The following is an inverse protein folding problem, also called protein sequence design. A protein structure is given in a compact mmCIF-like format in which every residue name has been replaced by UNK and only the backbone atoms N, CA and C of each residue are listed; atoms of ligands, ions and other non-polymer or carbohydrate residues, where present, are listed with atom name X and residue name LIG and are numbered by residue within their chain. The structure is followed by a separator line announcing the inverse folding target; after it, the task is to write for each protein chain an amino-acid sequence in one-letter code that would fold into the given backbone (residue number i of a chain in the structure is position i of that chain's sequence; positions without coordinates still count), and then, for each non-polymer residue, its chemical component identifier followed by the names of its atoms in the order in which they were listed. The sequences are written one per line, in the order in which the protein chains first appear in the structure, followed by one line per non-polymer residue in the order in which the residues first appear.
data_IF_692337058289
#
_entry.id   IF_692337058289
#
_cell.length_a   1.000
_cell.length_b   1.000
_cell.length_c   1.000
_cell.angle_alpha   90.00
_cell.angle_beta   90.00
_cell.angle_gamma   90.00
#
_symmetry.space_group_name_H-M   'P 1'
#
loop_
_entity.id
_entity.type
_entity.pdbx_description
1 polymer ?
#
# COMPACT_ATOMS: atom_id res chain seq x y z
N UNK A 1 -7.60 -5.57 -2.55
CA UNK A 1 -7.49 -6.05 -1.11
C UNK A 1 -7.29 -7.62 -1.08
N UNK A 2 -7.71 -8.32 -1.72
CA UNK A 2 -6.91 -9.98 -2.18
C UNK A 2 -5.84 -10.13 -2.48
N UNK A 3 -5.30 -9.45 -2.82
CA UNK A 3 -3.48 -9.40 -2.94
C UNK A 3 -3.02 -9.09 -2.08
N UNK A 4 -3.19 -7.95 -0.94
CA UNK A 4 -2.93 -7.48 0.09
C UNK A 4 -3.25 -8.76 1.01
N UNK A 5 -4.36 -9.74 1.13
CA UNK A 5 -4.56 -10.59 2.52
C UNK A 5 -3.87 -11.35 1.96
N UNK A 6 -3.60 -12.17 0.39
CA UNK A 6 -3.09 -13.42 0.11
C UNK A 6 -1.16 -13.31 0.35
N UNK A 7 -0.53 -11.94 0.34
CA UNK A 7 0.57 -11.81 0.69
C UNK A 7 1.08 -11.66 2.43
N UNK A 8 0.08 -10.99 2.72
CA UNK A 8 0.54 -11.06 4.42
C UNK A 8 -0.11 -12.19 5.39
N UNK A 9 -1.24 -13.14 4.37
CA UNK A 9 -1.67 -14.11 5.42
C UNK A 9 -0.39 -14.92 5.87
N UNK A 10 -0.54 -15.94 7.08
CA UNK A 10 0.14 -16.82 7.17
C UNK A 10 -0.42 -18.33 6.76
N UNK A 11 -1.89 -17.94 6.58
CA UNK A 11 -2.71 -18.97 6.43
C UNK A 11 -3.90 -18.75 5.30
N UNK A 12 -4.03 -19.65 4.53
CA UNK A 12 -4.92 -19.58 3.53
C UNK A 12 -5.69 -20.79 3.26
N UNK A 13 -7.29 -20.67 3.51
CA UNK A 13 -8.36 -22.32 4.17
C UNK A 13 -9.38 -22.02 2.97
N UNK A 14 -10.06 -22.55 2.50
CA UNK A 14 -11.51 -23.25 2.16
C UNK A 14 -11.94 -23.79 3.16
N UNK A 15 -13.11 -22.98 4.11
CA UNK A 15 -13.89 -23.83 5.06
C UNK A 15 -14.93 -23.81 4.92
N UNK A 16 -16.02 -24.70 5.74
CA UNK A 16 -17.54 -24.51 5.71
C UNK A 16 -18.12 -24.61 6.97
N UNK A 17 -18.75 -23.41 7.33
CA UNK A 17 -19.42 -23.60 8.86
C UNK A 17 -19.96 -24.45 9.25
N UNK A 18 -19.68 -24.52 10.52
CA UNK A 18 -20.55 -25.88 11.32
C UNK A 18 -21.57 -25.56 12.27
N UNK A 19 -21.49 -24.49 12.42
CA UNK A 19 -22.93 -23.38 13.25
C UNK A 19 -22.58 -22.53 13.19
N UNK A 20 -23.38 -21.43 13.67
CA UNK A 20 -23.84 -19.87 13.41
C UNK A 20 -23.01 -19.28 14.48
N UNK A 21 -22.27 -19.84 15.08
CA UNK A 21 -21.08 -19.49 16.15
C UNK A 21 -20.04 -18.98 15.73
N UNK A 22 -19.04 -19.10 14.08
CA UNK A 22 -18.21 -18.96 14.20
C UNK A 22 -17.38 -19.79 14.01
N UNK A 23 -17.87 -21.25 14.43
CA UNK A 23 -17.01 -22.42 14.27
C UNK A 23 -16.60 -22.74 12.71
N UNK A 24 -15.71 -23.20 12.20
CA UNK A 24 -15.93 -23.65 10.56
C UNK A 24 -14.41 -25.20 10.51
N UNK A 25 -15.38 -25.79 9.56
CA UNK A 25 -14.10 -26.85 9.63
C UNK A 25 -13.23 -26.39 7.94
N UNK A 26 -12.07 -26.79 8.43
CA UNK A 26 -11.20 -26.57 7.31
C UNK A 26 -11.02 -27.73 5.77
N UNK A 27 -11.69 -27.46 5.03
CA UNK A 27 -11.82 -27.99 3.61
C UNK A 27 -10.53 -28.54 2.77
N UNK A 28 -9.76 -27.25 2.81
CA UNK A 28 -8.81 -27.32 2.11
C UNK A 28 -7.62 -26.33 2.05
N UNK A 29 -6.26 -26.60 2.39
CA UNK A 29 -5.55 -25.38 2.39
C UNK A 29 -4.24 -25.07 1.83
N UNK A 30 -4.66 -23.56 1.25
CA UNK A 30 -3.72 -23.07 -0.05
C UNK A 30 -2.59 -22.74 0.14
N UNK A 31 -2.71 -22.29 1.87
CA UNK A 31 -1.26 -21.82 2.52
C UNK A 31 -1.03 -21.87 4.13
N UNK A 32 0.12 -22.41 4.35
CA UNK A 32 -0.09 -22.96 5.74
C UNK A 32 -0.32 -23.77 6.44
N UNK A 33 -0.39 -24.14 7.57
CA UNK A 33 -0.60 -25.32 8.48
C UNK A 33 -1.63 -25.86 8.35
N UNK A 34 -2.85 -25.39 8.61
CA UNK A 34 -4.23 -25.73 8.89
C UNK A 34 -4.40 -27.27 7.50
N UNK A 35 -5.31 -28.15 8.65
CA UNK A 35 -4.94 -29.51 7.30
C UNK A 35 -6.61 -29.67 7.39
N UNK A 36 -6.88 -29.93 5.81
CA UNK A 36 -8.10 -30.45 5.78
C UNK A 36 -8.95 -31.30 6.98
N UNK A 37 -9.94 -30.85 7.71
CA UNK A 37 -10.51 -31.45 9.00
C UNK A 37 -10.25 -31.04 10.22
N UNK A 38 -9.22 -29.94 9.98
CA UNK A 38 -8.86 -29.01 11.42
C UNK A 38 -10.65 -28.00 11.60
N UNK A 39 -10.82 -28.26 12.92
CA UNK A 39 -11.90 -27.01 13.67
C UNK A 39 -11.20 -25.89 13.92
N UNK A 40 -11.77 -24.23 13.57
CA UNK A 40 -10.91 -23.50 14.23
C UNK A 40 -12.60 -22.69 14.24
N UNK A 41 -12.10 -21.45 15.21
CA UNK A 41 -13.13 -20.56 15.52
C UNK A 41 -13.07 -18.91 15.69
N UNK A 42 -13.79 -18.67 14.58
CA UNK A 42 -13.21 -17.06 13.91
C UNK A 42 -14.65 -16.50 14.95
N UNK A 43 -15.17 -16.05 15.74
CA UNK A 43 -15.99 -15.45 16.63
C UNK A 43 -16.66 -14.02 15.74
N UNK A 44 -15.86 -13.62 15.11
CA UNK A 44 -16.08 -12.59 14.29
C UNK A 44 -16.69 -12.50 12.71
N UNK A 45 -16.67 -13.60 12.62
CA UNK A 45 -17.33 -14.10 11.53
C UNK A 45 -18.81 -15.16 11.69
N UNK A 46 -19.42 -14.90 13.07
CA UNK A 46 -20.40 -15.33 13.27
C UNK A 46 -21.70 -14.87 12.63
N UNK A 47 -23.14 -15.13 11.96
CA UNK A 47 -23.66 -14.13 11.82
C UNK A 47 -24.79 -13.92 13.26
N UNK A 48 -24.88 -12.40 13.03
CA UNK A 48 -25.69 -11.68 14.31
C UNK A 48 -27.33 -12.56 13.72
N UNK A 49 -27.88 -12.44 14.75
CA UNK A 49 -29.82 -13.03 14.95
C UNK A 49 -30.33 -12.22 13.82
N UNK A 50 -30.05 -10.97 13.08
CA UNK A 50 -30.73 -9.86 12.23
C UNK A 50 -30.31 -10.07 11.16
N UNK A 51 -29.19 -11.21 11.10
CA UNK A 51 -28.37 -11.38 9.96
C UNK A 51 -29.02 -12.02 8.52
N UNK A 52 -29.11 -11.51 7.51
CA UNK A 52 -29.47 -11.59 6.23
C UNK A 52 -29.18 -13.26 5.58
N UNK A 53 -30.07 -14.26 4.93
CA UNK A 53 -29.71 -15.23 4.33
C UNK A 53 -28.27 -14.29 3.03
N UNK A 54 -27.55 -15.23 2.61
CA UNK A 54 -26.41 -14.68 1.33
C UNK A 54 -27.69 -14.26 0.01
N UNK A 55 -28.21 -15.29 -0.03
CA UNK A 55 -29.12 -15.11 -1.57
C UNK A 55 -30.10 -13.78 -1.48
N UNK A 56 -29.81 -13.06 -0.31
CA UNK A 56 -30.81 -12.09 -0.17
C UNK A 56 -30.42 -10.65 -0.82
N UNK A 57 -28.89 -11.02 -0.72
CA UNK A 57 -27.79 -10.16 -0.80
C UNK A 57 -27.77 -9.90 -2.50
N UNK A 58 -28.37 -8.15 -3.19
CA UNK A 58 -28.52 -7.65 -4.37
C UNK A 58 -27.52 -8.31 -4.82
N UNK A 59 -27.61 -9.11 -6.29
CA UNK A 59 -27.08 -9.83 -7.32
C UNK A 59 -26.06 -8.65 -8.12
N UNK A 60 -26.47 -7.43 -8.42
CA UNK A 60 -26.15 -6.48 -8.81
C UNK A 60 -27.09 -4.79 -7.93
N UNK A 61 -25.62 -3.88 -7.85
CA UNK A 61 -26.22 -2.67 -7.60
C UNK A 61 -25.70 -2.25 -5.80
N UNK A 62 -25.20 -1.69 -6.14
CA UNK A 62 -24.93 -0.69 -4.89
C UNK A 62 -26.20 0.18 -4.73
N UNK A 63 -26.72 0.14 -3.40
CA UNK A 63 -27.58 0.76 -2.60
C UNK A 63 -26.99 1.16 -1.48
N UNK A 64 -26.57 2.99 -1.58
CA UNK A 64 -26.35 3.82 -0.66
C UNK A 64 -27.42 3.89 0.92
N UNK A 65 -28.84 3.33 0.51
CA UNK A 65 -29.57 3.45 1.83
C UNK A 65 -29.43 2.10 2.51
N UNK A 66 -28.65 1.05 1.77
CA UNK A 66 -29.32 -0.45 2.66
C UNK A 66 -27.72 -0.92 2.76
N UNK A 67 -27.21 -0.88 3.95
CA UNK A 67 -26.20 -1.02 4.47
C UNK A 67 -25.39 -2.78 4.96
N UNK A 68 -25.42 -3.32 3.95
CA UNK A 68 -25.25 -4.89 4.27
C UNK A 68 -23.88 -5.09 5.17
N UNK A 69 -23.82 -4.62 6.24
CA UNK A 69 -22.76 -4.52 7.08
C UNK A 69 -22.78 -5.71 7.79
N UNK A 70 -23.50 -6.85 8.48
CA UNK A 70 -23.53 -7.92 9.11
C UNK A 70 -22.99 -9.06 7.76
N UNK A 71 -22.40 -9.95 8.54
CA UNK A 71 -21.90 -11.70 8.00
C UNK A 71 -23.61 -12.19 8.13
N UNK A 72 -23.23 -12.69 6.24
CA UNK A 72 -24.77 -13.42 5.77
C UNK A 72 -24.56 -14.63 6.31
N UNK A 73 -26.39 -15.13 6.99
CA UNK A 73 -26.75 -16.69 6.94
C UNK A 73 -26.42 -17.38 5.74
N UNK A 74 -25.59 -18.48 5.80
CA UNK A 74 -24.80 -19.35 4.35
C UNK A 74 -25.45 -20.71 4.89
N UNK A 75 -25.77 -20.85 3.92
CA UNK A 75 -26.32 -22.63 3.72
C UNK A 75 -25.28 -23.62 4.48
N UNK A 76 -25.62 -24.89 5.10
CA UNK A 76 -24.84 -25.57 5.19
C UNK A 76 -23.90 -26.39 4.05
N UNK A 77 -22.29 -26.51 4.03
CA UNK A 77 -21.64 -26.97 3.21
C UNK A 77 -20.96 -25.92 2.10
N UNK A 78 -22.18 -24.47 2.80
CA UNK A 78 -21.38 -22.94 1.97
C UNK A 78 -19.57 -23.13 2.42
N UNK A 79 -19.01 -22.86 1.02
CA UNK A 79 -17.71 -22.68 1.09
C UNK A 79 -17.28 -21.03 1.16
N UNK A 80 -16.37 -21.29 2.17
CA UNK A 80 -16.02 -19.46 2.70
C UNK A 80 -13.71 -19.70 2.70
N UNK A 81 -13.18 -18.81 1.93
CA UNK A 81 -12.03 -18.62 1.76
C UNK A 81 -11.95 -17.74 3.14
N UNK A 82 -10.40 -18.29 3.57
CA UNK A 82 -10.17 -17.50 4.53
C UNK A 82 -8.84 -16.75 4.24
N UNK A 83 -8.35 -16.25 4.72
CA UNK A 83 -7.07 -15.33 4.81
C UNK A 83 -6.91 -14.68 6.11
N UNK A 84 -5.63 -15.78 6.60
CA UNK A 84 -5.52 -15.63 8.46
C UNK A 84 -4.08 -15.17 8.43
N UNK A 85 -3.97 -14.47 9.66
CA UNK A 85 -2.34 -14.58 10.24
C UNK A 85 -2.86 -15.14 11.51
N UNK A 86 -1.76 -15.98 11.75
CA UNK A 86 -1.32 -16.29 12.97
C UNK A 86 -0.55 -15.23 14.35
N UNK A 87 -2.16 -14.91 15.05
CA UNK A 87 -1.66 -13.86 16.25
C UNK A 87 -1.49 -14.61 17.68
N UNK A 88 -1.41 -15.78 17.46
CA UNK A 88 -0.66 -16.79 19.24
C UNK A 88 -0.02 -15.45 19.90
N UNK A 89 1.10 -15.24 19.63
CA UNK A 89 1.64 -14.15 20.15
C UNK A 89 0.79 -12.70 20.78
N UNK A 90 0.03 -12.21 20.11
CA UNK A 90 -0.86 -11.00 20.42
C UNK A 90 -2.33 -11.86 21.79
N UNK A 91 -2.44 -13.39 21.17
CA UNK A 91 -3.73 -13.79 21.79
C UNK A 91 -3.56 -14.18 23.33
N UNK A 92 -2.35 -14.67 23.28
CA UNK A 92 -1.57 -15.28 24.59
C UNK A 92 -1.98 -14.10 26.08
N UNK A 93 -1.46 -12.75 25.49
CA UNK A 93 -1.41 -11.43 25.80
C UNK A 93 -3.01 -10.88 26.41
N UNK A 94 -3.83 -10.77 25.74
CA UNK A 94 -5.54 -10.57 25.93
C UNK A 94 -6.35 -11.39 26.29
N UNK A 95 -5.92 -12.95 26.47
CA UNK A 95 -7.15 -13.31 26.52
C UNK A 95 -8.42 -13.52 25.96
N UNK A 96 -7.92 -13.90 24.47
CA UNK A 96 -8.91 -13.55 23.36
C UNK A 96 -9.34 -14.98 22.72
N UNK A 97 -10.18 -15.15 22.46
CA UNK A 97 -11.18 -16.60 22.04
C UNK A 97 -10.29 -17.08 20.62
N UNK A 98 -9.77 -16.13 20.04
CA UNK A 98 -9.01 -16.59 18.89
C UNK A 98 -7.72 -16.22 18.56
N UNK A 99 -6.80 -17.25 18.17
CA UNK A 99 -5.68 -17.21 17.80
C UNK A 99 -5.22 -16.21 16.48
N UNK A 100 -6.48 -16.30 15.50
CA UNK A 100 -6.44 -15.83 14.27
C UNK A 100 -6.70 -14.33 14.27
N UNK A 101 -5.97 -13.86 13.47
CA UNK A 101 -5.99 -12.40 13.33
C UNK A 101 -5.97 -12.11 11.36
N UNK A 102 -6.75 -10.93 11.33
CA UNK A 102 -7.17 -10.61 9.53
C UNK A 102 -5.87 -10.39 9.14
N UNK A 103 -5.63 -10.43 8.14
CA UNK A 103 -4.88 -10.01 7.21
C UNK A 103 -5.02 -9.44 5.81
N UNK A 104 -6.04 -7.92 6.41
CA UNK A 104 -5.82 -7.17 5.56
C UNK A 104 -6.00 -6.01 5.93
N UNK A 105 -5.39 -5.01 5.04
CA UNK A 105 -4.75 -3.21 5.32
C UNK A 105 -6.00 -3.04 6.67
N UNK A 106 -7.39 -3.34 6.51
CA UNK A 106 -7.58 -2.83 7.76
C UNK A 106 -7.97 -3.28 9.19
N UNK A 107 -7.17 -4.64 9.41
CA UNK A 107 -7.27 -5.95 10.76
C UNK A 107 -8.96 -6.03 11.00
N UNK A 108 -9.65 -6.24 9.98
CA UNK A 108 -11.31 -6.54 9.76
C UNK A 108 -11.21 -8.04 9.56
N UNK A 109 -11.92 -8.98 10.16
CA UNK A 109 -12.07 -10.12 9.69
C UNK A 109 -12.75 -10.16 8.69
N UNK A 110 -13.94 -9.77 8.75
CA UNK A 110 -14.94 -9.80 8.00
C UNK A 110 -14.39 -9.52 6.33
N UNK A 111 -13.41 -8.23 6.10
CA UNK A 111 -12.76 -8.04 5.06
C UNK A 111 -11.39 -8.72 4.73
N UNK A 112 -11.18 -10.25 5.58
CA UNK A 112 -10.42 -11.53 5.52
C UNK A 112 -11.13 -12.72 5.15
N UNK A 113 -12.35 -12.27 4.59
CA UNK A 113 -13.09 -13.63 4.31
C UNK A 113 -13.89 -13.51 2.51
N UNK A 114 -14.29 -14.03 2.28
CA UNK A 114 -15.00 -14.60 0.37
C UNK A 114 -15.73 -15.70 0.78
N UNK A 115 -17.02 -15.26 0.54
CA UNK A 115 -17.99 -16.20 0.73
C UNK A 115 -18.30 -16.69 -0.28
N UNK A 116 -18.19 -18.33 -1.08
CA UNK A 116 -18.91 -18.52 -2.11
C UNK A 116 -20.18 -19.29 -2.27
N UNK A 117 -21.12 -18.24 -3.01
CA UNK A 117 -21.93 -19.07 -3.30
C UNK A 117 -22.86 -18.34 -4.83
N UNK A 118 -23.37 -19.92 -5.15
CA UNK A 118 -23.58 -19.97 -6.81
C UNK A 118 -22.45 -19.47 -7.59
N UNK A 119 -21.60 -20.37 -7.32
CA UNK A 119 -20.12 -19.98 -8.17
C UNK A 119 -19.60 -18.91 -7.95
N UNK A 120 -19.96 -17.42 -7.37
CA UNK A 120 -19.65 -16.67 -7.73
C UNK A 120 -19.11 -16.02 -6.10
N UNK A 121 -17.88 -15.10 -5.69
CA UNK A 121 -17.57 -14.76 -4.27
C UNK A 121 -18.46 -13.79 -4.39
N UNK A 122 -18.08 -13.65 -3.05
CA UNK A 122 -18.45 -12.17 -2.18
C UNK A 122 -17.76 -12.16 -1.16
N UNK A 123 -17.55 -10.76 -0.42
CA UNK A 123 -16.97 -10.54 0.34
C UNK A 123 -17.39 -8.84 1.12
N UNK A 124 -16.55 -8.52 2.18
CA UNK A 124 -16.60 -6.85 2.64
C UNK A 124 -15.56 -6.18 1.86
N UNK A 125 -16.44 -4.95 1.60
CA UNK A 125 -15.31 -3.91 1.14
C UNK A 125 -15.93 -2.55 1.87
N UNK A 126 -14.51 -2.01 1.72
CA UNK A 126 -15.00 -0.30 2.47
C UNK A 126 -14.88 0.71 1.33
N UNK A 127 -16.23 0.69 0.62
CA UNK A 127 -16.39 1.62 -0.60
C UNK A 127 -16.30 3.09 -0.46
N UNK A 128 -16.02 3.32 1.25
CA UNK A 128 -15.77 5.22 1.27
C UNK A 128 -14.73 4.87 2.77
N UNK A 129 -13.44 5.25 2.46
CA UNK A 129 -12.60 5.67 3.71
C UNK A 129 -12.53 6.86 3.98
N UNK A 130 -13.07 7.09 5.39
CA UNK A 130 -13.49 6.25 6.46
C UNK A 130 -14.95 5.92 6.10
N UNK A 131 -15.58 4.47 6.96
CA UNK A 131 -16.51 4.29 6.54
C UNK A 131 -16.57 2.67 6.98
N UNK A 132 -18.00 2.24 6.78
CA UNK A 132 -18.34 0.74 7.39
C UNK A 132 -17.99 -0.29 6.19
N UNK A 133 -17.05 -1.47 6.06
CA UNK A 133 -17.66 -2.21 5.42
C UNK A 133 -18.69 -3.26 4.86
N UNK A 134 -19.10 -2.77 3.73
CA UNK A 134 -20.13 -3.74 3.19
C UNK A 134 -20.10 -5.14 2.37
N UNK A 135 -21.09 -6.31 2.33
CA UNK A 135 -21.18 -7.41 1.64
C UNK A 135 -21.27 -6.90 0.30
N UNK A 136 -20.60 -7.54 -0.26
CA UNK A 136 -21.15 -7.32 -1.87
C UNK A 136 -20.36 -8.30 -2.82
N UNK A 137 -20.77 -8.36 -3.84
CA UNK A 137 -20.14 -9.78 -4.77
C UNK A 137 -19.01 -8.67 -5.41
N UNK A 138 -18.05 -9.74 -5.34
CA UNK A 138 -16.65 -9.27 -5.47
C UNK A 138 -16.45 -9.36 -7.21
N UNK A 139 -15.76 -8.57 -7.74
CA UNK A 139 -15.22 -8.51 -9.15
C UNK A 139 -13.82 -8.37 -9.06
N UNK A 140 -13.06 -8.23 -10.50
CA UNK A 140 -11.87 -7.77 -11.18
C UNK A 140 -12.19 -6.65 -11.91
N UNK A 141 -11.40 -5.27 -11.59
CA UNK A 141 -11.19 -4.46 -12.70
C UNK A 141 -9.98 -5.10 -13.88
N UNK A 142 -10.32 -5.48 -15.30
CA UNK A 142 -9.48 -6.20 -15.92
C UNK A 142 -9.64 -4.55 -16.57
N UNK A 143 -8.14 -3.70 -16.83
CA UNK A 143 -7.97 -3.00 -17.34
C UNK A 143 -8.74 -1.47 -17.72
N UNK A 144 -8.47 -0.27 -17.73
CA UNK A 144 -9.31 0.74 -17.53
C UNK A 144 -8.78 1.61 -19.30
N UNK A 145 -9.03 0.54 -20.40
CA UNK A 145 -8.29 0.98 -21.45
C UNK A 145 -9.59 1.71 -22.02
N UNK A 146 -9.50 2.88 -22.66
CA UNK A 146 -10.75 4.24 -23.29
C UNK A 146 -12.16 4.25 -22.17
N UNK A 147 -11.74 4.18 -21.27
CA UNK A 147 -12.87 4.62 -20.14
C UNK A 147 -13.83 3.18 -19.91
N UNK A 148 -13.70 2.52 -21.05
CA UNK A 148 -14.72 0.85 -20.24
C UNK A 148 -13.74 0.10 -19.16
N UNK A 149 -14.84 -0.25 -18.25
CA UNK A 149 -14.30 -1.19 -17.35
C UNK A 149 -14.90 -1.92 -17.27
N UNK A 150 -13.90 -3.34 -17.86
CA UNK A 150 -14.56 -4.58 -17.82
C UNK A 150 -14.77 -5.19 -16.25
N UNK A 151 -15.48 -5.64 -15.78
CA UNK A 151 -15.54 -6.07 -14.69
C UNK A 151 -16.00 -7.65 -15.38
N UNK A 152 -14.80 -8.37 -14.73
CA UNK A 152 -15.64 -10.02 -14.44
C UNK A 152 -15.49 -10.49 -13.07
N UNK A 153 -16.64 -11.26 -13.25
CA UNK A 153 -16.94 -11.98 -11.39
C UNK A 153 -16.15 -12.60 -11.11
N UNK A 154 -15.87 -12.66 -9.64
CA UNK A 154 -14.96 -13.88 -9.31
C UNK A 154 -15.82 -14.86 -8.59
N UNK A 155 -15.00 -16.01 -9.39
CA UNK A 155 -15.25 -17.28 -8.53
C UNK A 155 -14.74 -18.04 -7.64
N UNK A 156 -14.35 -18.88 -7.14
CA UNK A 156 -13.52 -19.71 -5.94
C UNK A 156 -12.47 -20.42 -7.13
N UNK A 157 -12.05 -20.16 -8.08
CA UNK A 157 -11.34 -20.99 -8.71
C UNK A 157 -9.95 -19.84 -9.04
N UNK A 158 -10.81 -18.53 -9.39
CA UNK A 158 -10.48 -17.50 -10.26
C UNK A 158 -9.52 -16.65 -8.56
N UNK A 159 -9.93 -16.69 -7.46
CA UNK A 159 -9.40 -16.61 -6.14
C UNK A 159 -8.57 -17.48 -5.95
N UNK A 160 -8.44 -18.77 -6.23
CA UNK A 160 -7.10 -19.51 -5.89
C UNK A 160 -6.17 -19.32 -6.42
N UNK A 161 -6.21 -19.05 -8.35
CA UNK A 161 -5.52 -18.71 -9.31
C UNK A 161 -4.66 -17.56 -8.77
N UNK A 162 -5.31 -16.74 -8.59
CA UNK A 162 -4.85 -15.07 -8.02
C UNK A 162 -4.16 -15.25 -6.86
N UNK A 163 -4.58 -16.21 -5.95
CA UNK A 163 -3.82 -16.15 -4.18
C UNK A 163 -2.50 -17.06 -5.25
N UNK A 164 -2.45 -17.94 -6.10
CA UNK A 164 -1.31 -18.68 -6.23
C UNK A 164 -0.24 -17.93 -7.15
N UNK A 165 -0.79 -17.09 -7.95
CA UNK A 165 -0.10 -15.96 -8.10
C UNK A 165 0.96 -14.98 -7.63
N UNK A 166 0.20 -14.79 -6.08
CA UNK A 166 0.83 -13.51 -5.22
C UNK A 166 1.61 -14.91 -4.48
N UNK A 167 1.44 -15.75 -4.05
CA UNK A 167 2.54 -16.80 -3.56
C UNK A 167 3.74 -16.99 -4.50
N UNK A 168 3.70 -17.10 -5.97
CA UNK A 168 4.76 -18.15 -6.89
C UNK A 168 5.66 -16.45 -6.12
N UNK A 169 5.09 -15.08 -6.69
CA UNK A 169 5.34 -14.13 -6.73
C UNK A 169 6.38 -13.71 -5.77
N UNK A 170 5.84 -14.15 -4.44
CA UNK A 170 6.65 -13.80 -3.00
C UNK A 170 7.85 -14.81 -3.04
N UNK A 171 7.68 -15.89 -3.50
CA UNK A 171 8.68 -16.86 -3.49
C UNK A 171 9.84 -16.24 -4.21
N UNK A 172 9.67 -15.96 -5.68
CA UNK A 172 10.53 -15.14 -6.82
C UNK A 172 11.39 -14.22 -6.02
N UNK A 173 10.47 -13.51 -5.29
CA UNK A 173 11.11 -12.27 -4.82
C UNK A 173 12.17 -12.70 -3.54
N UNK A 174 11.84 -13.54 -3.03
CA UNK A 174 12.48 -14.33 -1.79
C UNK A 174 13.63 -15.13 -2.06
N UNK A 175 13.57 -15.45 -3.28
CA UNK A 175 14.64 -15.88 -4.17
C UNK A 175 15.85 -14.68 -4.85
N UNK A 176 15.46 -13.79 -4.79
CA UNK A 176 15.81 -12.36 -5.42
C UNK A 176 16.78 -12.15 -3.66
N UNK A 177 15.88 -11.41 -2.95
CA UNK A 177 16.16 -11.45 -1.60
C UNK A 177 17.35 -12.52 -0.85
N UNK A 178 17.65 -13.48 -1.09
CA UNK A 178 19.02 -14.39 -0.78
C UNK A 178 20.02 -14.59 -1.27
N UNK A 179 20.01 -13.41 -2.49
CA UNK A 179 21.15 -13.16 -3.36
C UNK A 179 22.19 -12.55 -2.67
N UNK A 180 23.32 -13.28 -2.00
CA UNK A 180 24.28 -12.30 -0.92
C UNK A 180 25.26 -10.86 -1.72
N UNK A 181 25.41 -11.22 -3.18
CA UNK A 181 26.16 -10.09 -3.66
C UNK A 181 24.72 -9.01 -3.73
N UNK A 182 25.13 -7.93 -3.17
CA UNK A 182 23.90 -6.47 -3.06
C UNK A 182 23.57 -6.43 -4.47
N UNK A 183 24.69 -6.15 -5.43
CA UNK A 183 24.50 -5.53 -6.92
C UNK A 183 23.65 -6.36 -7.71
N UNK A 184 23.50 -7.67 -7.77
CA UNK A 184 23.09 -8.96 -8.38
C UNK A 184 21.72 -8.78 -7.70
N UNK A 185 21.77 -8.38 -6.09
CA UNK A 185 20.33 -8.62 -5.41
C UNK A 185 19.28 -7.42 -6.04
N UNK A 186 20.39 -6.09 -6.35
CA UNK A 186 19.83 -4.88 -6.53
C UNK A 186 19.03 -5.16 -7.95
N UNK A 187 19.61 -5.92 -8.75
CA UNK A 187 19.19 -5.90 -10.58
C UNK A 187 18.41 -7.23 -10.44
N UNK A 188 18.05 -7.61 -9.67
CA UNK A 188 17.28 -8.72 -9.33
C UNK A 188 15.60 -8.34 -8.87
N UNK A 189 15.61 -7.30 -7.97
CA UNK A 189 14.61 -6.64 -7.42
C UNK A 189 13.99 -6.02 -8.07
N UNK A 190 15.01 -4.84 -9.26
CA UNK A 190 14.46 -4.28 -9.76
C UNK A 190 13.27 -4.27 -10.69
N UNK A 191 13.11 -6.02 -11.31
CA UNK A 191 12.16 -6.82 -12.21
C UNK A 191 10.48 -6.81 -11.29
N UNK A 192 10.73 -6.49 -10.29
CA UNK A 192 9.32 -6.66 -9.60
C UNK A 192 9.13 -4.81 -8.27
N UNK A 193 10.21 -4.19 -8.69
CA UNK A 193 9.57 -3.11 -8.34
C UNK A 193 8.53 -1.91 -9.31
N UNK A 194 8.03 -3.15 -10.50
CA UNK A 194 6.91 -2.32 -11.24
C UNK A 194 5.91 -3.06 -11.08
N UNK A 195 5.62 -4.07 -9.99
CA UNK A 195 4.89 -5.10 -10.17
C UNK A 195 3.30 -4.86 -10.10
N UNK A 196 2.71 -5.04 -10.59
CA UNK A 196 0.78 -4.89 -10.54
C UNK A 196 0.28 -5.45 -9.25
N UNK A 197 1.11 -6.10 -8.59
CA UNK A 197 1.03 -6.78 -7.03
C UNK A 197 1.42 -5.71 -6.22
N UNK A 198 0.56 -4.73 -5.31
CA UNK A 198 1.14 -3.85 -4.74
C UNK A 198 1.94 -3.82 -3.56
N UNK A 199 1.65 -5.37 -2.75
CA UNK A 199 2.26 -5.63 -1.59
C UNK A 199 4.07 -6.01 -2.39
N UNK A 200 4.24 -6.82 -3.53
CA UNK A 200 5.24 -7.23 -3.98
C UNK A 200 6.38 -6.25 -4.39
N UNK A 201 5.99 -5.17 -5.36
CA UNK A 201 5.97 -3.82 -5.59
C UNK A 201 6.53 -3.00 -4.30
N UNK A 202 5.69 -2.75 -3.39
CA UNK A 202 6.76 -2.33 -2.39
C UNK A 202 7.86 -2.93 -1.33
N UNK A 203 7.24 -4.29 -1.19
CA UNK A 203 8.39 -5.09 -0.45
C UNK A 203 9.43 -4.88 -1.33
N UNK A 204 9.68 -5.38 -3.28
CA UNK A 204 10.99 -4.94 -3.29
C UNK A 204 11.53 -3.95 -3.17
N UNK A 205 10.97 -2.66 -3.67
CA UNK A 205 11.30 -1.52 -3.01
C UNK A 205 12.24 -1.53 -2.08
N UNK A 206 11.44 -1.73 -0.93
CA UNK A 206 11.86 -1.66 0.18
C UNK A 206 13.51 -2.69 0.82
N UNK A 207 13.60 -3.78 -0.24
CA UNK A 207 14.26 -4.60 -0.14
C UNK A 207 15.68 -4.17 -1.06
N UNK A 208 15.28 -3.34 -2.29
CA UNK A 208 16.48 -2.30 -2.75
C UNK A 208 16.99 -1.53 -1.93
N UNK A 209 16.05 -0.44 -0.82
CA UNK A 209 16.75 0.33 0.14
C UNK A 209 18.31 -0.52 1.25
N UNK A 210 17.64 -2.17 1.45
CA UNK A 210 19.05 -2.55 1.98
C UNK A 210 19.98 -3.56 1.57
N UNK A 211 19.88 -2.93 -0.04
CA UNK A 211 21.14 -3.95 -0.49
C UNK A 211 21.73 -2.52 -0.22
N UNK A 212 22.08 -1.57 0.53
CA UNK A 212 23.44 -0.65 0.58
C UNK A 212 24.20 -0.08 -0.79
N UNK A 213 25.08 0.68 -0.95
CA UNK A 213 25.64 1.85 -1.71
C UNK A 213 25.58 0.48 -2.68
N UNK A 214 25.98 -0.64 -2.91
CA UNK A 214 25.62 -1.12 -4.20
C UNK A 214 24.74 -1.23 -4.94
N UNK A 215 23.69 -1.06 -4.61
CA UNK A 215 22.60 -0.74 -5.41
C UNK A 215 22.55 0.87 -5.71
N UNK A 216 22.67 1.36 -5.57
CA UNK A 216 22.78 2.79 -5.76
C UNK A 216 22.57 3.13 -7.76
N UNK A 217 23.73 2.81 -8.42
CA UNK A 217 23.09 2.46 -9.40
C UNK A 217 22.31 1.78 -10.38
N UNK A 218 21.61 0.92 -9.48
CA UNK A 218 20.37 0.35 -9.93
C UNK A 218 19.13 1.12 -9.60
N UNK A 219 19.07 1.87 -8.34
CA UNK A 219 18.24 2.63 -8.22
C UNK A 219 18.18 3.73 -8.68
N UNK A 220 19.28 4.45 -9.52
CA UNK A 220 19.61 5.53 -10.51
C UNK A 220 18.87 5.33 -11.69
N UNK A 221 19.22 4.16 -12.10
CA UNK A 221 18.69 3.99 -13.10
C UNK A 221 17.51 3.95 -13.03
N UNK A 222 16.51 3.41 -12.20
CA UNK A 222 15.06 3.63 -11.81
C UNK A 222 14.15 4.97 -11.75
N UNK A 223 15.21 6.03 -11.00
CA UNK A 223 14.89 7.61 -10.96
C UNK A 223 15.14 7.95 -12.05
N UNK A 224 15.60 7.35 -12.79
CA UNK A 224 16.19 8.54 -14.67
C UNK A 224 14.83 7.95 -15.51
N UNK A 225 14.47 6.45 -14.94
CA UNK A 225 13.19 5.92 -15.91
C UNK A 225 11.70 6.17 -15.61
N UNK A 226 11.47 6.98 -17.05
CA UNK A 226 9.88 7.27 -17.01
C UNK A 226 8.68 6.13 -16.09
N UNK A 227 9.02 5.13 -16.41
CA UNK A 227 7.87 3.88 -15.92
C UNK A 227 8.31 3.86 -14.81
N UNK A 228 8.75 4.12 -13.91
CA UNK A 228 8.60 4.89 -12.48
C UNK A 228 8.54 5.62 -11.85
N UNK A 229 7.92 6.83 -12.78
CA UNK A 229 7.47 8.34 -12.51
C UNK A 229 6.81 8.28 -11.00
N UNK A 230 5.69 7.57 -11.06
CA UNK A 230 4.82 7.43 -10.05
C UNK A 230 5.27 6.93 -9.06
N UNK A 231 6.42 6.51 -8.83
CA UNK A 231 6.98 5.47 -7.57
C UNK A 231 8.62 6.87 -7.01
N UNK A 232 8.71 7.56 -7.51
CA UNK A 232 9.61 8.32 -7.61
C UNK A 232 10.08 8.78 -6.14
N UNK A 233 8.65 9.56 -5.30
CA UNK A 233 9.32 9.50 -3.94
C UNK A 233 9.25 8.50 -3.10
N UNK A 234 8.95 7.11 -3.29
CA UNK A 234 9.43 5.76 -2.62
C UNK A 234 10.94 5.30 -3.32
N UNK A 235 11.10 5.48 -4.42
CA UNK A 235 12.55 5.47 -5.02
C UNK A 235 13.39 5.95 -4.44
N UNK A 236 13.47 7.79 -4.23
CA UNK A 236 14.10 8.45 -4.00
C UNK A 236 14.61 8.13 -2.10
N UNK A 237 13.39 7.68 -1.23
CA UNK A 237 13.71 7.32 0.06
C UNK A 237 14.70 5.67 0.58
N UNK A 238 14.24 4.81 -1.08
CA UNK A 238 15.14 3.95 -1.17
C UNK A 238 16.65 4.22 -1.14
N UNK A 239 16.73 5.20 -2.39
CA UNK A 239 18.35 5.40 -2.71
C UNK A 239 18.78 6.25 -1.75
N UNK A 240 18.11 7.18 -0.76
CA UNK A 240 18.72 7.41 1.01
C UNK A 240 19.27 6.23 1.67
N UNK A 241 18.01 5.20 2.19
CA UNK A 241 18.65 4.82 2.39
C UNK A 241 19.79 3.73 2.26
N UNK A 242 19.87 3.04 1.33
CA UNK A 242 20.92 2.31 -0.03
C UNK A 242 22.35 2.63 0.84
N UNK A 243 22.08 4.43 0.22
CA UNK A 243 23.47 4.75 0.03
C UNK A 243 23.90 5.64 1.71
N UNK A 244 23.15 6.00 1.98
CA UNK A 244 23.16 7.20 3.56
C UNK A 244 24.02 8.04 2.99
N UNK A 245 25.11 8.69 3.20
CA UNK A 245 25.51 9.99 2.97
C UNK A 245 26.11 9.70 1.30
N UNK A 246 26.80 8.66 1.06
CA UNK A 246 27.13 8.52 -0.28
C UNK A 246 26.63 8.78 -1.38
N UNK A 247 24.39 8.80 -0.95
CA UNK A 247 23.62 9.12 -1.46
C UNK A 247 23.44 10.69 -1.36
N UNK A 248 24.04 11.38 -0.72
CA UNK A 248 23.60 12.88 -0.40
C UNK A 248 24.32 13.59 -1.46
N UNK A 249 25.34 13.71 -2.25
CA UNK A 249 25.58 14.61 -3.36
C UNK A 249 24.50 14.50 -4.54
N UNK A 250 24.31 13.36 -4.82
CA UNK A 250 22.84 13.38 -6.10
C UNK A 250 21.58 13.55 -5.27
N UNK A 251 21.28 13.39 -4.39
CA UNK A 251 19.78 13.83 -3.93
C UNK A 251 20.12 15.61 -3.55
N UNK A 252 21.33 15.73 -3.35
CA UNK A 252 21.83 17.45 -3.24
C UNK A 252 21.23 17.72 -4.71
N UNK A 253 21.48 16.99 -5.77
CA UNK A 253 21.41 17.78 -7.08
C UNK A 253 20.21 18.03 -7.75
N UNK A 254 19.73 16.51 -7.33
CA UNK A 254 18.44 16.64 -7.54
C UNK A 254 17.30 17.58 -6.94
N UNK A 255 17.61 18.02 -5.59
CA UNK A 255 16.99 19.32 -5.10
C UNK A 255 17.24 20.27 -5.59
N UNK A 256 18.13 20.72 -5.92
CA UNK A 256 18.80 21.68 -6.56
C UNK A 256 18.27 22.38 -8.03
N UNK A 257 18.03 21.06 -8.77
CA UNK A 257 17.24 20.97 -9.81
C UNK A 257 15.65 21.52 -9.62
N UNK A 258 15.15 20.63 -8.64
CA UNK A 258 13.79 21.29 -8.34
C UNK A 258 13.17 22.51 -7.53
N UNK A 259 14.37 22.90 -6.99
CA UNK A 259 14.69 24.60 -6.77
C UNK A 259 14.20 25.41 -7.93
N UNK A 260 15.08 25.13 -9.11
CA UNK A 260 15.21 25.52 -10.36
C UNK A 260 13.85 25.78 -10.90
N UNK A 261 13.61 24.65 -11.06
CA UNK A 261 11.92 24.01 -11.43
C UNK A 261 10.83 24.74 -10.89
N UNK A 262 10.86 24.77 -9.24
CA UNK A 262 9.65 25.50 -8.84
C UNK A 262 9.73 27.29 -8.80
N UNK A 263 11.03 27.84 -8.84
CA UNK A 263 11.68 28.80 -9.34
C UNK A 263 10.86 29.51 -10.85
N UNK A 264 11.13 28.45 -11.74
CA UNK A 264 10.35 28.51 -13.20
C UNK A 264 8.68 28.70 -13.22
N UNK A 265 7.93 27.46 -12.47
CA UNK A 265 7.25 27.27 -12.68
C UNK A 265 6.14 28.17 -11.38
N UNK A 266 6.59 27.58 -10.64
CA UNK A 266 5.96 28.78 -9.17
C UNK A 266 4.80 29.94 -9.30
N UNK A 267 5.61 30.65 -10.17
CA UNK A 267 4.94 32.36 -10.21
C UNK A 267 3.85 32.48 -11.21
N UNK A 268 3.93 31.00 -12.27
CA UNK A 268 2.54 30.69 -13.40
C UNK A 268 1.97 29.72 -12.66
N UNK A 269 1.78 29.43 -11.34
CA UNK A 269 0.27 28.44 -11.10
C UNK A 269 -0.65 29.18 -10.36
N UNK A 270 -1.49 28.89 -10.93
CA UNK A 270 -2.62 29.48 -10.66
C UNK A 270 -2.96 29.12 -8.67
N UNK A 271 -3.62 29.89 -7.76
CA UNK A 271 -4.27 29.28 -6.51
C UNK A 271 -4.88 28.32 -6.55
N UNK A 272 -4.21 27.50 -5.46
CA UNK A 272 -5.46 26.31 -5.51
C UNK A 272 -5.20 25.70 -6.81
N UNK A 273 -4.06 25.18 -7.75
CA UNK A 273 -3.37 24.44 -8.19
C UNK A 273 -3.45 23.22 -8.54
N UNK A 274 -3.59 22.94 -6.93
CA UNK A 274 -3.37 21.13 -6.61
C UNK A 274 -4.86 20.35 -6.82
N UNK A 275 -5.75 20.92 -6.65
CA UNK A 275 -7.35 20.77 -6.83
C UNK A 275 -8.09 21.34 -7.99
N UNK A 276 -7.65 22.03 -9.20
CA UNK A 276 -7.92 22.23 -10.09
C UNK A 276 -8.47 21.11 -11.07
N UNK A 277 -9.99 21.26 -11.19
CA UNK A 277 -10.65 20.26 -12.73
C UNK A 277 -10.64 21.17 -13.72
N UNK A 278 -9.91 20.34 -14.69
CA UNK A 278 -10.46 20.63 -16.07
C UNK A 278 -11.01 19.72 -16.74
N UNK A 279 -11.46 19.99 -18.17
CA UNK A 279 -12.14 18.93 -19.04
C UNK A 279 -11.56 17.58 -19.00
N UNK A 280 -9.97 17.82 -19.03
CA UNK A 280 -9.34 16.24 -18.66
C UNK A 280 -8.94 15.61 -17.38
N UNK A 281 -9.83 16.37 -16.02
CA UNK A 281 -9.39 16.13 -14.75
C UNK A 281 -8.69 16.78 -13.83
N UNK A 282 -8.31 16.45 -12.98
CA UNK A 282 -7.57 16.93 -12.36
C UNK A 282 -6.14 17.49 -12.71
N UNK A 283 -6.07 19.03 -13.00
CA UNK A 283 -5.39 19.37 -13.77
C UNK A 283 -4.03 19.49 -13.31
N UNK A 284 -3.57 19.52 -12.05
CA UNK A 284 -2.02 19.11 -11.71
C UNK A 284 -1.52 17.65 -11.85
N UNK A 285 -2.26 16.68 -12.67
CA UNK A 285 -2.04 15.55 -12.77
C UNK A 285 -1.77 15.33 -14.17
N UNK A 286 -2.57 16.06 -14.45
CA UNK A 286 -2.21 16.11 -16.18
C UNK A 286 -0.96 16.74 -16.66
N UNK A 287 -0.47 17.69 -15.71
CA UNK A 287 0.74 18.43 -15.79
C UNK A 287 2.06 18.11 -15.23
N UNK A 288 1.92 16.91 -14.45
CA UNK A 288 3.05 16.04 -13.58
C UNK A 288 3.24 16.68 -12.45
N UNK A 289 2.88 17.84 -11.86
CA UNK A 289 2.77 18.83 -10.84
C UNK A 289 2.63 18.28 -9.13
N UNK A 290 1.77 17.38 -9.23
CA UNK A 290 1.94 16.79 -8.04
C UNK A 290 2.54 15.75 -7.86
N UNK A 291 3.52 14.83 -9.31
CA UNK A 291 4.54 13.92 -9.02
C UNK A 291 5.48 14.22 -8.62
N UNK A 292 6.13 15.75 -9.31
CA UNK A 292 6.86 16.94 -9.23
C UNK A 292 7.24 16.80 -7.78
N UNK A 293 5.79 17.57 -7.01
CA UNK A 293 5.53 18.14 -5.57
C UNK A 293 6.33 16.99 -4.70
N UNK A 294 5.77 15.90 -4.88
CA UNK A 294 5.72 14.57 -4.00
C UNK A 294 7.67 14.22 -3.97
N UNK A 295 7.91 13.96 -5.05
CA UNK A 295 9.35 14.02 -5.52
C UNK A 295 10.23 15.52 -4.82
N UNK A 296 9.79 16.52 -4.64
CA UNK A 296 10.75 17.47 -3.94
C UNK A 296 10.49 17.07 -2.19
N UNK A 297 9.27 16.77 -2.11
CA UNK A 297 9.25 16.27 -0.06
C UNK A 297 10.00 15.17 0.12
N UNK A 298 10.10 14.27 -0.95
CA UNK A 298 11.10 13.16 -0.81
C UNK A 298 12.43 13.31 -0.57
N UNK A 299 12.94 13.94 -1.41
CA UNK A 299 14.67 14.97 -1.29
C UNK A 299 14.67 15.37 0.31
N UNK A 300 13.59 16.45 0.11
CA UNK A 300 14.14 16.95 1.46
C UNK A 300 14.37 15.72 2.65
N UNK A 301 12.64 15.26 2.80
CA UNK A 301 13.07 13.88 3.77
C UNK A 301 14.11 13.00 4.12
N UNK A 302 14.19 12.53 2.74
CA UNK A 302 15.64 11.62 2.45
C UNK A 302 16.92 12.49 2.70
N UNK A 303 17.42 13.69 2.41
CA UNK A 303 18.31 14.53 2.92
C UNK A 303 18.70 14.71 4.30
N UNK A 304 17.44 15.02 4.71
CA UNK A 304 17.25 14.85 6.87
C UNK A 304 17.57 13.75 7.08
N UNK A 305 17.18 12.90 6.77
CA UNK A 305 17.36 11.25 7.32
C UNK A 305 18.40 10.91 7.34
N UNK A 306 19.61 10.85 5.89
CA UNK A 306 20.92 10.62 6.03
C UNK A 306 21.75 11.61 6.89
N UNK A 307 20.81 12.74 7.33
CA UNK A 307 21.55 13.90 7.91
C UNK A 307 22.90 14.23 6.89
N UNK A 308 22.83 14.79 6.26
CA UNK A 308 23.68 15.03 4.78
C UNK A 308 23.77 16.78 4.63
N UNK A 309 24.48 17.28 5.33
CA UNK A 309 25.01 18.81 6.15
C UNK A 309 24.70 19.94 4.23
N UNK A 310 25.99 19.24 3.34
CA UNK A 310 25.62 20.09 2.34
C UNK A 310 24.46 20.50 1.63
N UNK A 311 23.03 19.63 1.94
CA UNK A 311 21.79 20.13 1.52
C UNK A 311 21.64 21.18 2.23
N UNK A 312 21.90 21.83 2.91
CA UNK A 312 21.30 22.65 3.80
C UNK A 312 20.89 23.84 3.30
N UNK A 313 21.92 24.24 2.54
CA UNK A 313 21.40 25.80 1.20
C UNK A 313 20.34 25.49 0.25
N UNK A 314 20.27 24.29 -0.54
CA UNK A 314 19.46 24.11 -1.44
C UNK A 314 18.11 23.84 -0.78
N UNK A 315 17.98 23.66 0.56
CA UNK A 315 16.39 23.90 0.96
C UNK A 315 16.48 24.79 1.68
N UNK A 316 17.28 25.80 2.09
CA UNK A 316 17.04 27.13 2.67
C UNK A 316 16.46 28.00 1.54
N UNK A 317 16.92 27.80 0.01
CA UNK A 317 16.77 28.35 -0.78
C UNK A 317 15.36 27.84 -1.17
N UNK A 318 14.86 26.78 -1.12
CA UNK A 318 13.68 25.97 -1.99
C UNK A 318 12.61 26.54 -0.86
N UNK A 319 12.84 26.58 0.60
CA UNK A 319 12.23 26.92 1.55
C UNK A 319 11.48 28.43 1.54
N UNK A 320 12.48 28.99 1.21
CA UNK A 320 12.15 31.15 1.03
C UNK A 320 11.85 30.92 0.15
N UNK A 321 11.40 30.72 -0.85
CA UNK A 321 11.19 30.61 -2.29
C UNK A 321 9.33 30.06 -2.41
N UNK A 322 9.52 28.96 -1.57
CA UNK A 322 7.99 28.39 -1.16
C UNK A 322 7.09 29.14 -0.73
N UNK A 323 7.74 29.73 0.75
CA UNK A 323 7.05 30.56 1.64
C UNK A 323 6.96 32.17 0.88
N UNK A 324 7.67 32.42 -0.01
CA UNK A 324 7.01 34.01 -0.93
C UNK A 324 5.84 33.57 -1.67
N UNK A 325 5.44 32.72 -1.88
CA UNK A 325 4.47 32.30 -2.99
C UNK A 325 2.93 31.39 -2.51
N UNK A 326 2.47 32.53 -1.93
CA UNK A 326 0.28 32.09 -1.83
C UNK A 326 0.26 30.54 -2.80
N UNK A 327 -0.23 30.67 -3.46
CA UNK A 327 0.08 29.29 -4.28
C UNK A 327 0.71 28.26 -4.13
N UNK A 328 2.13 28.41 -3.54
CA UNK A 328 2.94 26.99 -2.57
C UNK A 328 2.82 27.20 -1.48
N UNK A 329 2.48 28.28 -0.46
CA UNK A 329 2.35 28.86 0.66
C UNK A 329 1.25 28.40 1.49
N UNK A 330 0.10 27.20 0.68
CA UNK A 330 -1.08 27.49 1.28
C UNK A 330 -0.99 26.87 2.38
N UNK A 331 -1.87 26.96 3.66
CA UNK A 331 -1.94 26.15 4.52
C UNK A 331 -3.05 24.95 4.47
N UNK A 332 -3.87 25.11 3.85
CA UNK A 332 -4.28 23.21 3.35
C UNK A 332 -3.89 22.30 3.15
N UNK A 333 -2.43 22.39 3.00
CA UNK A 333 -1.14 21.29 3.09
C UNK A 333 -0.23 21.22 2.14
N UNK A 334 -0.43 22.73 0.99
CA UNK A 334 0.96 22.87 0.10
C UNK A 334 2.41 23.89 0.84
N UNK A 335 1.98 24.19 2.22
CA UNK A 335 3.03 24.64 2.80
C UNK A 335 3.59 23.13 3.73
N UNK A 336 3.76 22.76 3.08
CA UNK A 336 4.17 20.97 3.74
C UNK A 336 6.06 21.05 3.49
N UNK A 337 5.51 21.47 2.10
CA UNK A 337 7.40 21.71 1.33
C UNK A 337 8.18 22.66 1.94
N UNK A 338 8.12 23.54 2.92
CA UNK A 338 8.47 24.66 3.46
C UNK A 338 9.06 23.76 4.59
N UNK A 339 7.66 23.33 5.23
CA UNK A 339 7.74 23.02 7.14
C UNK A 339 8.54 21.94 6.54
N UNK A 340 8.57 21.11 5.90
CA UNK A 340 10.07 19.61 5.84
C UNK A 340 11.60 20.46 5.36
N UNK A 341 11.98 21.49 4.65
CA UNK A 341 12.75 22.29 4.08
C UNK A 341 13.34 22.89 5.89
N UNK A 342 12.36 23.68 6.52
CA UNK A 342 12.73 24.22 7.66
C UNK A 342 13.11 23.07 9.13
N UNK A 343 12.68 21.54 8.68
CA UNK A 343 13.07 20.74 9.67
C UNK A 343 14.58 20.39 9.52
N UNK A 344 14.76 20.13 8.16
CA UNK A 344 15.95 20.17 7.33
C UNK A 344 17.13 20.65 8.41
N UNK A 345 16.80 21.97 7.46
CA UNK A 345 17.94 23.26 8.00
C UNK A 345 18.08 23.08 9.73
N UNK A 346 16.84 23.24 9.96
CA UNK A 346 16.83 23.23 11.75
C UNK A 346 18.21 21.99 11.91
N UNK A 347 17.62 20.86 11.87
CA UNK A 347 18.14 19.89 11.95
C UNK A 347 19.89 19.64 11.78
N UNK A 348 19.83 20.36 10.63
CA UNK A 348 21.86 20.25 10.12
C UNK A 348 21.87 21.48 10.41
N UNK A 349 21.67 22.73 10.94
CA UNK A 349 22.43 23.88 11.45
C UNK A 349 23.71 23.71 12.59
N UNK A 350 24.65 23.65 13.00
CA UNK A 350 25.38 23.37 13.29
C UNK A 350 25.21 24.00 14.48
N UNK A 351 25.12 23.63 15.95
CA UNK A 351 24.52 23.63 17.16
C UNK A 351 23.19 23.58 18.01
N UNK A 352 22.74 23.34 16.65
CA UNK A 352 21.53 22.18 17.54
C UNK A 352 21.17 21.04 17.38
N UNK A 353 22.29 20.39 17.88
CA UNK A 353 22.68 18.87 18.52
C UNK A 353 21.43 19.04 19.83
N UNK A 354 20.18 18.84 19.74
CA UNK A 354 19.92 18.02 20.93
C UNK A 354 20.69 17.32 21.52
N UNK A 355 20.80 17.92 22.81
CA UNK A 355 21.51 17.00 23.64
C UNK A 355 20.90 15.70 23.94
N UNK A 356 22.13 14.77 23.68
CA UNK A 356 21.47 13.43 24.11
C UNK A 356 22.21 13.51 25.60
N UNK A 357 20.70 13.90 26.39
CA UNK A 357 20.62 13.38 27.90
C UNK A 357 20.24 11.98 27.98
N UNK A 358 21.71 11.27 28.26
CA UNK A 358 22.18 10.08 29.49
C UNK A 358 21.03 9.19 29.10
#
# INVERSE_FOLDING_TARGET
MLDYSSWHATDIVVVTPLADDGSFQVLESWKGDLRPGAIIAIPDLAPKPDSVPINWYPHDSFSPFKRWTEVPVVPPGSRIVLYLKDGSQAAESTGERSRWVAANLFSDMKASAAWIYDGRAYGFVQMINPGPSVFVRLWYSTERNAGEVRREELSESSLKERTFDVLRLQQQIEAAVAIEDRKARAEALRSYADSKIYPAKNFALEELGKSGEAALPTIRSMLDDPKFSKDDGTLVEQYAKAGGAAAGPELTSRLEADVKYWQAIGPTLPVGWWNLIDQNGIWAETHGYRDRYSQTIFLIRSLDEIRYQPAVFAAEQLRDFWKSLPQLNDPSGLNQTANEADKLVKHLQPGNSEGDER
#
